data_IF_748876190682
#
_entry.id   IF_748876190682
#
_cell.length_a   1.000
_cell.length_b   1.000
_cell.length_c   1.000
_cell.angle_alpha   90.00
_cell.angle_beta   90.00
_cell.angle_gamma   90.00
#
_symmetry.space_group_name_H-M   'P 1'
#
loop_
_entity.id
_entity.type
_entity.pdbx_description
1 polymer ?
#
# COMPACT_ATOMS: atom_id res chain seq x y z
N UNK A 1 -0.87 -10.87 1.12
CA UNK A 1 0.17 -10.45 -0.11
C UNK A 1 -0.57 -9.46 -1.08
N UNK A 2 -0.06 -8.34 -0.78
CA UNK A 2 0.03 -7.39 -2.05
C UNK A 2 1.11 -6.59 -2.62
N UNK A 3 1.45 -6.87 -3.75
CA UNK A 3 2.53 -6.88 -4.74
C UNK A 3 2.14 -5.25 -5.77
N UNK A 4 1.10 -4.71 -5.90
CA UNK A 4 0.47 -3.64 -6.19
C UNK A 4 0.48 -2.33 -5.48
N UNK A 5 1.17 -1.47 -5.87
CA UNK A 5 0.50 -0.17 -5.66
C UNK A 5 -1.42 0.19 -5.67
N UNK A 6 -1.86 0.47 -4.98
CA UNK A 6 -3.33 0.36 -5.39
C UNK A 6 -3.00 2.09 -5.87
N UNK A 7 -4.02 2.36 -7.03
CA UNK A 7 -4.45 3.69 -7.79
C UNK A 7 -4.91 4.47 -6.57
N UNK A 8 -4.74 5.59 -6.47
CA UNK A 8 -5.01 6.76 -5.78
C UNK A 8 -6.58 6.93 -5.33
N UNK A 9 -7.27 6.65 -6.77
CA UNK A 9 -8.46 6.57 -6.76
C UNK A 9 -9.20 5.80 -6.47
N UNK A 10 -8.45 4.68 -5.78
CA UNK A 10 -9.35 3.61 -5.50
C UNK A 10 -8.88 3.57 -4.33
N UNK A 11 -8.13 4.08 -3.82
CA UNK A 11 -7.66 4.42 -2.26
C UNK A 11 -8.37 5.52 -1.69
N UNK A 12 -9.01 6.54 -2.27
CA UNK A 12 -9.92 7.27 -1.57
C UNK A 12 -11.50 6.77 -2.07
N UNK A 13 -11.47 6.03 -2.91
CA UNK A 13 -12.80 5.40 -3.14
C UNK A 13 -12.46 4.54 -1.74
N UNK A 14 -12.62 3.95 -1.23
CA UNK A 14 -12.10 2.46 0.01
C UNK A 14 -12.52 3.71 1.39
N UNK A 15 -11.60 4.67 1.35
CA UNK A 15 -11.05 5.94 2.17
C UNK A 15 -12.90 6.32 2.31
N UNK A 16 -13.23 6.69 1.61
CA UNK A 16 -14.82 7.72 1.46
C UNK A 16 -15.78 6.63 1.78
N UNK A 17 -15.89 5.38 1.74
CA UNK A 17 -16.81 4.20 2.06
C UNK A 17 -16.66 3.82 4.00
N UNK A 18 -15.05 3.69 3.87
CA UNK A 18 -15.10 3.83 5.54
C UNK A 18 -15.34 4.58 6.09
N UNK A 19 -15.33 6.05 5.71
CA UNK A 19 -15.74 7.43 6.44
C UNK A 19 -17.12 7.13 6.67
N UNK A 20 -17.80 7.29 5.57
CA UNK A 20 -19.23 6.54 5.24
C UNK A 20 -20.21 5.95 6.23
N UNK A 21 -19.05 4.64 6.37
CA UNK A 21 -19.63 3.89 7.47
C UNK A 21 -19.39 4.01 8.61
N UNK A 22 -18.16 4.83 9.10
CA UNK A 22 -17.83 5.23 10.57
C UNK A 22 -18.85 6.53 11.19
N UNK A 23 -19.06 7.25 10.14
CA UNK A 23 -19.58 8.59 10.11
C UNK A 23 -21.29 8.57 9.85
N UNK A 24 -21.48 7.25 8.80
CA UNK A 24 -23.13 7.51 8.88
C UNK A 24 -23.71 6.85 10.19
N UNK A 25 -24.98 6.78 9.74
CA UNK A 25 -26.60 6.54 10.42
C UNK A 25 -27.41 5.93 9.93
N UNK A 26 -27.79 4.75 11.06
CA UNK A 26 -28.56 4.06 10.21
C UNK A 26 -30.05 4.02 9.72
N UNK A 27 -30.79 5.64 9.46
CA UNK A 27 -31.93 6.08 8.75
C UNK A 27 -31.29 6.28 7.76
N UNK A 28 -29.89 6.05 6.82
CA UNK A 28 -30.06 6.69 5.47
C UNK A 28 -29.63 8.18 5.22
N UNK A 29 -29.67 8.83 6.54
CA UNK A 29 -29.12 10.02 6.56
C UNK A 29 -27.50 10.42 6.17
N UNK A 30 -27.36 11.96 5.99
CA UNK A 30 -26.26 12.18 5.97
C UNK A 30 -25.21 12.41 7.40
N UNK A 31 -24.18 11.15 7.57
CA UNK A 31 -23.78 11.25 9.06
C UNK A 31 -22.72 12.85 9.15
N UNK A 32 -22.98 13.11 10.39
CA UNK A 32 -21.76 14.37 10.52
C UNK A 32 -20.66 13.74 10.57
N UNK A 33 -19.43 14.45 10.02
CA UNK A 33 -17.93 14.14 9.76
C UNK A 33 -17.47 14.73 10.83
N UNK A 34 -17.41 14.28 12.26
CA UNK A 34 -16.66 15.20 13.20
C UNK A 34 -15.37 15.92 13.58
N UNK A 35 -14.34 14.52 12.86
CA UNK A 35 -13.59 15.27 12.05
C UNK A 35 -12.68 14.71 10.91
N UNK A 36 -11.77 15.38 10.28
CA UNK A 36 -11.22 14.96 8.90
C UNK A 36 -10.54 13.82 8.85
N UNK A 37 -10.62 12.57 8.49
CA UNK A 37 -10.37 11.79 8.56
C UNK A 37 -8.87 11.43 8.31
N UNK A 38 -8.02 12.04 7.66
CA UNK A 38 -6.39 12.06 8.06
C UNK A 38 -6.26 12.49 10.03
N UNK A 39 -7.30 12.82 10.34
CA UNK A 39 -6.64 12.91 11.64
C UNK A 39 -7.39 12.21 12.61
N UNK A 40 -8.53 11.23 12.14
CA UNK A 40 -8.82 9.64 12.39
C UNK A 40 -7.73 8.43 12.38
N UNK A 41 -6.92 8.53 11.33
CA UNK A 41 -5.72 7.69 11.10
C UNK A 41 -4.35 7.91 12.15
N UNK A 42 -4.25 8.79 12.46
CA UNK A 42 -3.15 8.93 13.53
C UNK A 42 -2.99 8.08 14.64
N UNK A 43 -2.03 7.85 14.92
CA UNK A 43 -2.05 6.81 16.10
C UNK A 43 -2.97 7.63 17.41
N UNK A 44 -2.86 6.67 18.37
CA UNK A 44 -3.92 7.33 19.87
C UNK A 44 -2.82 8.25 20.39
N UNK A 45 -1.84 8.05 20.56
CA UNK A 45 -0.74 8.72 21.12
C UNK A 45 -0.15 10.10 20.49
N UNK A 46 -1.34 10.51 19.11
CA UNK A 46 -0.85 11.83 18.49
C UNK A 46 -1.84 12.00 18.23
N UNK A 47 -2.93 11.91 18.95
CA UNK A 47 -4.35 12.17 19.04
C UNK A 47 -5.34 12.21 17.74
N UNK A 48 -5.07 10.96 17.10
CA UNK A 48 -5.68 10.15 16.35
C UNK A 48 -6.78 8.88 16.83
N UNK A 49 -7.60 8.31 16.14
CA UNK A 49 -7.93 6.82 16.86
C UNK A 49 -7.30 5.71 16.17
N UNK A 50 -6.25 5.95 15.37
CA UNK A 50 -5.26 4.59 15.61
C UNK A 50 -6.09 3.81 13.84
N UNK A 51 -6.69 4.63 13.34
CA UNK A 51 -7.31 3.97 11.86
C UNK A 51 -5.93 3.92 10.87
N UNK A 52 -5.83 2.65 10.53
CA UNK A 52 -4.79 2.53 9.13
C UNK A 52 -5.11 3.76 7.93
N UNK A 53 -3.91 4.26 7.83
CA UNK A 53 -4.09 4.78 6.33
C UNK A 53 -3.41 3.92 5.22
N UNK A 54 -4.76 3.58 4.25
CA UNK A 54 -4.96 2.57 3.11
C UNK A 54 -3.56 3.07 2.14
N UNK A 55 -3.59 4.33 2.27
CA UNK A 55 -2.05 4.40 1.20
C UNK A 55 -0.38 3.97 1.76
N UNK A 56 -0.47 4.75 2.83
CA UNK A 56 0.76 3.74 3.81
C UNK A 56 0.74 2.62 4.61
N UNK A 57 -0.30 2.11 4.00
CA UNK A 57 -0.46 0.42 4.68
C UNK A 57 -0.66 -0.22 3.03
N UNK A 58 -0.54 0.11 2.39
CA UNK A 58 -0.25 -0.44 1.05
C UNK A 58 0.90 -0.28 0.65
N UNK A 59 2.00 1.31 0.64
CA UNK A 59 3.53 0.49 0.57
C UNK A 59 3.89 0.52 1.52
N UNK A 60 3.77 -0.18 3.12
CA UNK A 60 4.47 -0.78 3.62
C UNK A 60 4.50 -1.99 3.64
N UNK A 61 2.95 -2.48 2.87
CA UNK A 61 2.74 -4.18 2.81
C UNK A 61 4.18 -4.48 0.72
N UNK A 62 4.05 -3.18 -0.12
CA UNK A 62 4.59 -3.34 -0.91
C UNK A 62 6.25 -3.39 -0.52
N UNK A 63 6.16 -2.69 0.25
CA UNK A 63 8.46 -2.67 0.94
C UNK A 63 8.53 -3.76 1.48
N UNK A 64 7.27 -4.59 2.50
CA UNK A 64 7.44 -5.74 2.75
C UNK A 64 7.85 -6.49 2.17
N UNK A 65 7.33 -7.00 0.46
CA UNK A 65 7.80 -7.67 0.06
C UNK A 65 8.73 -7.68 -1.24
N UNK A 66 9.27 -6.08 -0.83
CA UNK A 66 10.85 -5.54 -1.55
C UNK A 66 11.84 -6.60 -0.87
N UNK A 67 11.40 -6.10 0.47
CA UNK A 67 12.64 -6.61 1.38
C UNK A 67 12.47 -7.94 1.41
N UNK A 68 11.66 -8.93 1.55
CA UNK A 68 11.29 -10.54 1.20
C UNK A 68 12.38 -10.85 -0.23
N UNK A 69 12.17 -10.16 -1.51
CA UNK A 69 12.87 -10.55 -2.22
C UNK A 69 14.27 -10.40 -2.29
N UNK A 70 14.91 -9.28 -1.81
CA UNK A 70 16.29 -9.19 -1.16
C UNK A 70 16.73 -10.08 -0.04
N UNK A 71 15.91 -10.12 0.87
CA UNK A 71 15.94 -11.29 1.72
C UNK A 71 16.44 -13.14 0.93
N UNK A 72 15.77 -12.95 0.21
CA UNK A 72 15.24 -14.75 -0.88
C UNK A 72 14.49 -15.17 0.19
N UNK A 73 13.52 -14.75 1.31
CA UNK A 73 13.04 -15.26 2.28
C UNK A 73 11.39 -16.26 1.38
N UNK A 74 11.20 -15.80 -0.07
CA UNK A 74 10.34 -16.45 -0.84
C UNK A 74 11.24 -16.71 -2.30
N UNK A 75 11.43 -17.83 -2.36
CA UNK A 75 12.34 -18.75 -3.59
C UNK A 75 11.64 -18.54 -4.65
N UNK A 76 10.09 -18.74 -4.97
CA UNK A 76 9.70 -18.51 -6.08
C UNK A 76 9.75 -17.30 -6.81
N UNK A 77 9.42 -16.03 -5.71
CA UNK A 77 8.98 -14.66 -6.08
C UNK A 77 10.49 -14.12 -6.65
N UNK A 78 11.23 -14.34 -5.27
CA UNK A 78 12.82 -13.55 -5.30
C UNK A 78 13.56 -14.28 -6.19
N UNK A 79 13.42 -15.28 -7.05
CA UNK A 79 14.67 -16.28 -8.14
C UNK A 79 13.58 -15.86 -9.24
N UNK A 80 12.07 -16.04 -9.47
CA UNK A 80 12.00 -14.93 -11.03
C UNK A 80 11.52 -13.53 -10.64
N UNK A 81 12.09 -13.07 -10.17
CA UNK A 81 12.15 -11.23 -10.44
C UNK A 81 13.57 -11.64 -10.17
N UNK A 82 14.62 -12.50 -9.83
CA UNK A 82 15.98 -12.16 -9.61
C UNK A 82 16.29 -12.25 -11.61
N UNK A 83 15.47 -13.69 -11.75
CA UNK A 83 16.26 -14.16 -13.30
C UNK A 83 15.69 -13.07 -14.75
N UNK A 84 13.74 -12.07 -14.31
CA UNK A 84 13.57 -11.05 -15.24
C UNK A 84 13.96 -9.76 -15.34
N UNK A 85 14.33 -9.45 -13.85
CA UNK A 85 14.52 -7.73 -13.57
C UNK A 85 16.17 -7.19 -13.10
N UNK A 86 17.16 -8.49 -12.45
CA UNK A 86 18.11 -8.06 -11.93
C UNK A 86 18.94 -9.36 -12.11
N UNK A 87 19.44 -9.89 -12.89
CA UNK A 87 20.14 -11.11 -13.49
C UNK A 87 21.73 -11.05 -12.73
N UNK A 88 22.02 -10.17 -13.08
CA UNK A 88 23.78 -9.89 -12.18
C UNK A 88 23.76 -8.58 -11.11
N UNK A 89 22.54 -8.22 -11.22
CA UNK A 89 22.70 -6.70 -9.97
C UNK A 89 22.12 -6.63 -8.86
N UNK A 90 22.34 -6.38 -7.82
CA UNK A 90 21.39 -6.48 -6.17
C UNK A 90 20.46 -5.39 -6.66
N UNK A 91 19.12 -6.17 -5.95
CA UNK A 91 17.85 -5.28 -5.65
C UNK A 91 17.81 -4.36 -5.69
N UNK A 92 18.73 -3.29 -4.88
CA UNK A 92 18.64 -1.86 -4.56
C UNK A 92 19.57 -1.30 -6.13
N UNK A 93 20.39 -2.08 -6.67
CA UNK A 93 20.59 -1.30 -7.77
C UNK A 93 19.73 -1.87 -9.35
N UNK A 94 18.70 -2.24 -9.04
CA UNK A 94 17.87 -2.86 -10.50
C UNK A 94 17.34 -1.96 -10.91
N UNK A 95 17.07 -1.63 -11.83
CA UNK A 95 16.74 -0.54 -13.19
C UNK A 95 15.05 -0.93 -13.25
N UNK A 96 14.61 0.31 -13.50
CA UNK A 96 13.21 -0.25 -14.12
C UNK A 96 12.96 -0.82 -15.88
N UNK A 97 14.13 -0.69 -16.66
CA UNK A 97 13.72 -1.52 -17.39
C UNK A 97 13.01 -1.00 -18.87
N UNK A 98 12.53 -1.65 -20.20
CA UNK A 98 12.10 -1.35 -20.99
C UNK A 98 10.77 -1.73 -21.07
N UNK A 99 10.23 -3.06 -20.49
CA UNK A 99 9.04 -3.36 -20.31
C UNK A 99 8.45 -3.92 -18.58
N UNK A 100 8.90 -2.98 -17.59
CA UNK A 100 8.31 -3.22 -16.37
C UNK A 100 7.34 -3.51 -16.56
N UNK A 101 6.54 -4.46 -15.30
CA UNK A 101 5.34 -5.26 -14.78
C UNK A 101 5.11 -4.11 -14.01
N UNK A 102 3.77 -3.92 -13.58
CA UNK A 102 2.79 -2.65 -12.68
C UNK A 102 3.73 -3.39 -11.05
N UNK A 103 3.52 -4.34 -10.84
CA UNK A 103 4.41 -4.99 -9.49
C UNK A 103 5.45 -4.65 -9.95
N UNK A 104 6.42 -4.42 -10.42
CA UNK A 104 7.87 -4.31 -10.95
C UNK A 104 7.72 -2.54 -10.52
N UNK A 105 7.24 -2.30 -11.10
CA UNK A 105 6.81 -0.35 -10.66
C UNK A 105 6.45 0.01 -9.38
N UNK A 106 5.62 -0.67 -9.07
CA UNK A 106 5.91 -0.73 -7.24
C UNK A 106 6.76 -1.25 -6.18
N UNK A 107 7.24 -1.92 -6.56
CA UNK A 107 8.34 -2.27 -5.85
C UNK A 107 9.93 -1.40 -5.70
N UNK A 108 10.19 -0.78 -7.31
CA UNK A 108 11.10 0.10 -7.20
C UNK A 108 10.43 1.46 -7.00
N UNK A 109 9.55 1.88 -6.40
CA UNK A 109 9.01 3.76 -6.47
C UNK A 109 9.13 3.69 -4.73
#
# INVERSE_FOLDING_TARGET
MSLFLLPKGTIQALTNTMAKFWWGNAQKERGVHWCSWNKVTKPKGSGGLGFKDIELFNISFVGKQAWRIMEGSNQILSNFSRTKYFINEEFMFANLGSMPSWAWRGLLK
#
